data_IF_735193128992
#
_entry.id   IF_735193128992
#
_cell.length_a   1.000
_cell.length_b   1.000
_cell.length_c   1.000
_cell.angle_alpha   90.00
_cell.angle_beta   90.00
_cell.angle_gamma   90.00
#
_symmetry.space_group_name_H-M   'P 1'
#
loop_
_entity.id
_entity.type
_entity.pdbx_description
1 polymer ?
#
# COMPACT_ATOMS: atom_id res chain seq x y z
N UNK A 1 -8.37 24.68 -45.03
CA UNK A 1 -9.53 23.21 -44.52
C UNK A 1 -8.32 22.47 -43.69
N UNK A 2 -8.23 22.15 -42.83
CA UNK A 2 -6.95 21.11 -42.21
C UNK A 2 -7.81 19.59 -41.98
N UNK A 3 -6.98 18.65 -43.13
CA UNK A 3 -7.38 17.63 -42.74
C UNK A 3 -6.60 16.96 -41.74
N UNK A 4 -6.94 16.40 -40.50
CA UNK A 4 -6.52 15.63 -39.39
C UNK A 4 -6.31 14.14 -40.06
N UNK A 5 -5.42 13.33 -40.42
CA UNK A 5 -5.42 11.97 -40.80
C UNK A 5 -4.80 11.48 -39.23
N UNK A 6 -5.80 10.73 -38.51
CA UNK A 6 -5.65 9.58 -37.78
C UNK A 6 -4.42 8.96 -37.99
N UNK A 7 -3.37 9.03 -36.93
CA UNK A 7 -2.23 7.69 -36.85
C UNK A 7 -2.91 7.20 -36.22
N UNK A 8 -3.08 5.73 -36.41
CA UNK A 8 -3.37 5.03 -35.96
C UNK A 8 -2.23 3.99 -35.99
N UNK A 9 -1.36 3.16 -34.47
CA UNK A 9 -0.57 2.87 -34.42
C UNK A 9 -1.30 0.99 -34.44
N UNK A 10 -1.11 0.12 -35.41
CA UNK A 10 -1.59 -1.09 -35.18
C UNK A 10 -1.22 -1.57 -34.08
N UNK A 11 -1.59 -1.53 -32.88
CA UNK A 11 -1.41 -2.69 -31.69
C UNK A 11 -1.67 -1.64 -30.31
N UNK A 12 -1.86 -0.13 -30.38
CA UNK A 12 -2.18 0.43 -29.35
C UNK A 12 -4.00 0.35 -28.92
N UNK A 13 -4.27 -0.35 -27.66
CA UNK A 13 -5.62 -0.07 -27.25
C UNK A 13 -5.42 1.32 -27.22
N UNK A 14 -6.83 1.94 -27.74
CA UNK A 14 -7.76 3.24 -27.54
C UNK A 14 -8.43 3.21 -25.98
N UNK A 15 -7.36 3.41 -25.07
CA UNK A 15 -7.37 4.33 -23.75
C UNK A 15 -9.40 5.19 -23.45
N UNK A 16 -9.97 4.06 -23.21
CA UNK A 16 -11.58 4.96 -22.32
C UNK A 16 -11.09 5.14 -21.47
N UNK A 17 -11.27 6.16 -20.91
CA UNK A 17 -12.09 7.13 -19.56
C UNK A 17 -13.48 6.90 -19.47
N UNK A 18 -13.44 5.80 -18.82
CA UNK A 18 -15.08 6.11 -18.36
C UNK A 18 -14.98 5.64 -16.89
N UNK A 19 -14.92 7.00 -15.83
CA UNK A 19 -15.12 6.47 -14.42
C UNK A 19 -16.45 6.51 -13.99
N UNK A 20 -16.95 4.90 -13.97
CA UNK A 20 -18.36 4.63 -13.52
C UNK A 20 -18.07 3.72 -12.36
N UNK A 21 -18.24 5.11 -10.79
CA UNK A 21 -18.34 3.84 -9.61
C UNK A 21 -18.92 3.49 -9.28
N UNK A 22 -18.98 2.07 -8.91
CA UNK A 22 -20.23 0.81 -8.38
C UNK A 22 -19.76 0.97 -6.90
N UNK A 23 -20.10 1.63 -5.83
CA UNK A 23 -20.71 0.86 -4.55
C UNK A 23 -20.76 -0.39 -4.18
N UNK A 24 -19.76 -0.86 -4.43
CA UNK A 24 -20.43 -2.52 -3.49
C UNK A 24 -19.96 -2.67 -2.18
N UNK A 25 -21.40 -1.88 -1.32
CA UNK A 25 -20.78 -2.89 0.09
C UNK A 25 -21.84 -3.82 0.06
N UNK A 26 -21.61 -5.30 0.67
CA UNK A 26 -22.28 -6.47 0.99
C UNK A 26 -22.65 -7.64 -0.24
N UNK A 27 -21.68 -8.13 -0.19
CA UNK A 27 -21.32 -9.90 -1.07
C UNK A 27 -20.61 -11.00 -0.09
N UNK A 28 -21.12 -11.98 0.26
CA UNK A 28 -20.13 -12.71 0.72
C UNK A 28 -19.12 -13.17 0.48
N UNK A 29 -17.79 -13.85 0.74
CA UNK A 29 -16.83 -14.22 0.48
C UNK A 29 -16.86 -15.18 -1.00
N UNK A 30 -15.85 -15.51 -1.67
CA UNK A 30 -15.98 -16.31 -2.72
C UNK A 30 -15.18 -17.54 -2.61
N UNK A 31 -15.72 -18.90 -2.75
CA UNK A 31 -14.89 -19.93 -2.57
C UNK A 31 -13.48 -20.19 -3.25
N UNK A 32 -12.70 -20.83 -3.52
CA UNK A 32 -11.87 -20.93 -4.21
C UNK A 32 -11.96 -21.92 -5.74
N UNK A 33 -12.20 -20.96 -6.67
CA UNK A 33 -12.43 -21.72 -7.90
C UNK A 33 -10.94 -22.41 -8.28
N UNK A 34 -10.36 -23.07 -8.07
CA UNK A 34 -9.46 -23.77 -9.28
C UNK A 34 -9.48 -23.53 -10.68
N UNK A 35 -8.84 -23.32 -11.02
CA UNK A 35 -8.85 -22.54 -12.68
C UNK A 35 -7.83 -22.04 -12.77
N UNK A 36 -6.97 -22.12 -13.60
CA UNK A 36 -5.64 -20.84 -13.95
C UNK A 36 -6.07 -20.55 -15.29
N UNK A 37 -6.27 -19.45 -15.82
CA UNK A 37 -5.81 -19.04 -17.15
C UNK A 37 -5.57 -19.51 -18.04
N UNK A 38 -4.85 -20.32 -18.69
CA UNK A 38 -3.77 -21.50 -19.72
C UNK A 38 -3.45 -20.15 -20.55
N UNK A 39 -2.27 -19.03 -20.01
CA UNK A 39 -1.69 -18.62 -21.34
C UNK A 39 -0.99 -19.37 -22.25
N UNK A 40 -1.12 -19.07 -23.87
CA UNK A 40 -0.18 -19.53 -24.48
C UNK A 40 1.07 -18.90 -24.73
N UNK A 41 1.86 -19.74 -24.15
CA UNK A 41 3.54 -19.10 -24.45
C UNK A 41 4.50 -19.98 -22.40
N UNK A 42 3.56 -19.90 -21.19
CA UNK A 42 4.18 -19.83 -20.30
C UNK A 42 4.61 -21.52 -20.48
N UNK A 43 6.11 -21.74 -20.11
CA UNK A 43 6.87 -23.23 -19.65
C UNK A 43 6.13 -23.62 -18.15
N UNK A 44 5.37 -24.56 -18.16
CA UNK A 44 4.95 -25.25 -16.86
C UNK A 44 5.96 -25.41 -15.76
N UNK A 45 5.74 -24.84 -15.08
CA UNK A 45 6.59 -25.60 -13.49
C UNK A 45 6.48 -26.95 -13.14
N UNK A 46 7.99 -27.63 -13.51
CA UNK A 46 7.46 -29.31 -12.80
C UNK A 46 7.87 -29.21 -11.60
N UNK A 47 6.86 -29.30 -10.58
CA UNK A 47 6.80 -30.11 -9.53
C UNK A 47 7.22 -31.28 -9.62
N UNK A 48 8.12 -32.33 -8.75
CA UNK A 48 8.30 -33.83 -8.92
C UNK A 48 9.09 -34.11 -7.49
N UNK A 49 8.19 -34.42 -6.96
CA UNK A 49 8.46 -34.90 -5.60
C UNK A 49 8.98 -36.45 -5.85
N UNK A 50 10.26 -37.12 -5.61
CA UNK A 50 10.53 -38.03 -6.08
C UNK A 50 10.40 -39.42 -5.45
N UNK A 51 10.01 -40.68 -5.78
CA UNK A 51 10.41 -42.23 -5.81
C UNK A 51 10.88 -42.63 -6.69
N UNK A 52 11.79 -44.02 -6.94
CA UNK A 52 12.70 -44.51 -7.15
C UNK A 52 12.89 -45.25 -7.98
N UNK A 53 12.69 -44.34 -8.86
CA UNK A 53 13.29 -44.66 -10.44
C UNK A 53 14.49 -44.40 -11.08
N UNK A 54 15.86 -44.67 -10.29
CA UNK A 54 16.65 -43.55 -10.44
C UNK A 54 17.99 -44.72 -11.40
N UNK A 55 17.59 -46.12 -12.40
CA UNK A 55 18.03 -46.70 -12.71
C UNK A 55 18.06 -46.63 -14.67
N UNK A 56 17.03 -45.47 -14.87
CA UNK A 56 16.44 -45.73 -16.40
C UNK A 56 17.31 -44.22 -16.47
N UNK A 57 17.20 -43.07 -15.55
CA UNK A 57 17.77 -41.67 -16.20
C UNK A 57 19.68 -41.85 -16.25
N UNK A 58 20.25 -42.76 -16.29
CA UNK A 58 21.59 -42.50 -15.74
C UNK A 58 22.21 -43.00 -17.28
N UNK A 59 20.79 -43.12 -18.68
CA UNK A 59 21.55 -43.53 -19.77
C UNK A 59 21.15 -42.18 -20.58
N UNK A 60 20.38 -41.72 -20.15
CA UNK A 60 20.16 -40.41 -20.69
C UNK A 60 20.69 -39.43 -20.77
N UNK A 61 21.31 -39.58 -19.04
CA UNK A 61 22.60 -38.10 -18.56
C UNK A 61 23.83 -38.57 -19.36
N UNK A 62 24.14 -40.02 -20.03
CA UNK A 62 25.34 -40.43 -20.82
C UNK A 62 25.08 -39.70 -22.18
N UNK A 63 24.09 -39.93 -22.55
CA UNK A 63 24.09 -39.87 -24.28
C UNK A 63 24.19 -38.22 -24.31
N UNK A 64 23.58 -37.12 -23.40
CA UNK A 64 23.50 -35.97 -23.61
C UNK A 64 24.83 -35.51 -23.20
N UNK A 65 25.63 -36.18 -21.81
CA UNK A 65 26.79 -35.69 -21.96
C UNK A 65 28.07 -35.76 -23.33
N UNK A 66 27.66 -36.76 -23.72
CA UNK A 66 27.99 -37.64 -24.80
C UNK A 66 27.93 -36.58 -26.25
N UNK A 67 26.82 -35.56 -26.36
CA UNK A 67 26.51 -34.49 -27.07
C UNK A 67 27.56 -32.91 -26.96
N UNK A 68 27.47 -33.13 -25.66
CA UNK A 68 28.40 -32.07 -25.43
C UNK A 68 29.74 -32.06 -25.32
N UNK A 69 30.32 -33.49 -25.51
CA UNK A 69 31.70 -33.66 -25.67
C UNK A 69 32.45 -33.31 -26.45
N UNK A 70 31.71 -33.47 -27.97
CA UNK A 70 32.54 -33.37 -29.21
C UNK A 70 32.52 -32.36 -30.16
N UNK A 71 31.72 -31.03 -29.40
CA UNK A 71 31.67 -29.51 -30.16
C UNK A 71 32.26 -28.56 -28.98
N UNK A 72 32.91 -28.93 -27.76
CA UNK A 72 33.43 -27.61 -27.09
C UNK A 72 35.32 -27.61 -27.64
N UNK A 73 35.56 -26.90 -28.07
CA UNK A 73 37.53 -26.66 -28.14
C UNK A 73 38.35 -27.17 -27.28
N UNK A 74 39.04 -27.71 -26.57
CA UNK A 74 39.48 -27.73 -25.58
C UNK A 74 39.92 -26.17 -24.63
N UNK A 75 39.33 -26.57 -23.44
CA UNK A 75 39.56 -25.51 -22.79
C UNK A 75 41.16 -25.11 -22.60
N UNK A 76 42.02 -24.21 -23.12
CA UNK A 76 43.46 -23.84 -23.22
C UNK A 76 43.56 -23.17 -21.22
N UNK A 77 43.68 -24.01 -20.29
CA UNK A 77 44.26 -23.46 -19.02
C UNK A 77 45.83 -22.41 -19.33
N UNK A 78 45.97 -21.24 -19.68
CA UNK A 78 46.86 -20.85 -19.11
C UNK A 78 47.10 -20.43 -17.41
N UNK A 79 48.43 -21.29 -17.11
CA UNK A 79 48.82 -21.22 -15.66
C UNK A 79 49.88 -20.47 -16.17
N UNK A 80 50.11 -19.32 -15.85
CA UNK A 80 51.46 -18.47 -15.55
C UNK A 80 51.98 -19.10 -14.45
N UNK A 81 52.89 -20.13 -15.08
CA UNK A 81 54.18 -20.58 -14.55
C UNK A 81 55.33 -20.61 -14.75
N UNK A 82 56.32 -19.67 -14.22
CA UNK A 82 57.10 -18.86 -14.82
C UNK A 82 58.39 -19.74 -15.36
N UNK A 83 58.08 -21.33 -15.52
CA UNK A 83 59.34 -22.41 -15.93
C UNK A 83 59.39 -23.51 -16.88
N UNK A 84 57.80 -23.12 -17.42
CA UNK A 84 57.36 -24.07 -18.53
C UNK A 84 57.88 -23.63 -19.86
N UNK A 85 58.94 -23.62 -20.29
CA UNK A 85 58.88 -22.89 -22.06
C UNK A 85 58.40 -24.31 -22.81
N UNK A 86 57.31 -24.75 -23.22
CA UNK A 86 56.44 -24.88 -24.11
C UNK A 86 56.78 -24.45 -25.34
N UNK A 87 58.00 -25.36 -26.14
CA UNK A 87 57.93 -25.31 -27.80
C UNK A 87 57.06 -25.65 -28.53
N UNK A 88 55.56 -25.24 -29.26
CA UNK A 88 55.03 -25.24 -30.31
C UNK A 88 54.32 -24.12 -30.46
N UNK A 89 54.74 -23.54 -32.01
CA UNK A 89 54.01 -23.34 -32.89
C UNK A 89 53.11 -21.82 -32.74
N UNK A 90 53.71 -20.71 -33.57
CA UNK A 90 52.68 -19.23 -33.70
C UNK A 90 51.49 -19.38 -34.67
N UNK A 91 49.81 -19.59 -33.24
CA UNK A 91 49.43 -19.94 -33.87
C UNK A 91 48.82 -18.51 -33.57
N UNK A 92 48.21 -17.38 -33.83
CA UNK A 92 48.46 -15.88 -33.34
C UNK A 92 46.73 -16.05 -32.43
N UNK A 93 46.89 -16.23 -30.67
CA UNK A 93 45.61 -16.33 -30.00
C UNK A 93 44.56 -15.05 -30.34
N UNK A 94 43.43 -15.73 -30.47
CA UNK A 94 42.66 -14.86 -31.04
C UNK A 94 42.80 -13.36 -29.60
N UNK A 95 43.20 -12.46 -29.95
CA UNK A 95 43.09 -11.09 -29.10
C UNK A 95 41.91 -10.97 -28.45
N UNK A 96 42.40 -11.22 -27.02
CA UNK A 96 41.51 -11.25 -26.07
C UNK A 96 40.77 -9.85 -25.75
N UNK A 97 40.32 -9.13 -26.87
CA UNK A 97 39.28 -8.22 -26.96
C UNK A 97 38.79 -7.74 -25.85
N UNK A 98 38.84 -6.42 -24.99
CA UNK A 98 39.08 -6.10 -24.32
C UNK A 98 37.50 -6.08 -23.64
N UNK A 99 36.80 -6.71 -22.80
CA UNK A 99 35.75 -6.98 -22.55
C UNK A 99 34.81 -5.67 -23.03
N UNK A 100 33.79 -6.34 -23.87
CA UNK A 100 32.75 -4.72 -23.92
C UNK A 100 32.21 -4.94 -25.45
N UNK A 101 32.93 -5.41 -26.89
CA UNK A 101 32.63 -5.29 -27.90
C UNK A 101 31.10 -5.66 -28.42
N UNK A 102 30.08 -7.01 -27.86
CA UNK A 102 29.41 -7.24 -28.32
C UNK A 102 28.28 -6.53 -28.35
N UNK A 103 27.26 -6.07 -29.29
CA UNK A 103 25.78 -5.42 -29.08
C UNK A 103 25.14 -5.79 -27.70
N UNK A 104 24.82 -7.05 -27.52
CA UNK A 104 24.69 -7.38 -26.51
C UNK A 104 25.02 -7.50 -25.17
N UNK A 105 26.44 -7.16 -24.97
CA UNK A 105 26.99 -6.35 -23.58
C UNK A 105 26.93 -5.03 -23.56
N UNK A 106 26.77 -4.36 -24.84
CA UNK A 106 26.90 -2.81 -25.14
C UNK A 106 25.04 -2.57 -24.20
N UNK A 107 24.12 -3.50 -25.17
CA UNK A 107 22.77 -3.17 -24.37
C UNK A 107 22.16 -3.37 -23.08
N UNK A 108 23.53 -4.87 -22.34
CA UNK A 108 23.24 -4.68 -21.08
C UNK A 108 23.44 -4.42 -20.10
N UNK A 109 24.46 -3.64 -20.72
CA UNK A 109 25.25 -2.08 -20.06
C UNK A 109 24.14 -1.11 -19.82
N UNK A 110 23.69 -0.97 -20.71
CA UNK A 110 23.16 0.59 -20.90
C UNK A 110 21.79 0.27 -19.67
N UNK A 111 21.05 -1.10 -20.17
CA UNK A 111 20.09 -1.22 -19.65
C UNK A 111 20.10 -1.42 -17.90
N UNK A 112 21.08 -1.94 -17.39
CA UNK A 112 21.35 -1.85 -15.96
C UNK A 112 21.69 -0.18 -15.61
N UNK A 113 22.33 0.18 -15.99
CA UNK A 113 22.72 1.52 -15.87
C UNK A 113 20.79 2.25 -15.88
N UNK A 114 20.29 2.55 -16.84
CA UNK A 114 18.91 2.61 -16.86
C UNK A 114 18.11 2.46 -15.42
N UNK A 115 18.75 0.98 -15.36
CA UNK A 115 17.35 0.15 -14.24
C UNK A 115 18.18 0.90 -12.73
N UNK A 116 19.45 0.50 -13.01
CA UNK A 116 19.53 0.94 -11.41
C UNK A 116 19.76 2.83 -11.21
N UNK A 117 19.71 3.77 -12.36
CA UNK A 117 18.92 5.09 -12.03
C UNK A 117 17.40 5.29 -11.69
N UNK A 118 17.09 4.45 -12.12
CA UNK A 118 15.38 4.51 -12.04
C UNK A 118 14.81 4.00 -10.93
N UNK A 119 15.33 2.71 -10.33
CA UNK A 119 15.30 2.16 -9.11
C UNK A 119 16.00 3.16 -8.25
N UNK A 120 16.86 3.85 -8.15
CA UNK A 120 17.60 5.41 -7.43
C UNK A 120 16.89 6.11 -7.03
N UNK A 121 16.15 6.29 -7.95
CA UNK A 121 15.41 7.67 -8.66
C UNK A 121 14.31 7.11 -7.59
N UNK A 122 13.67 6.52 -7.74
CA UNK A 122 12.14 5.83 -7.66
C UNK A 122 11.92 5.74 -5.65
N UNK A 123 12.88 5.35 -5.56
CA UNK A 123 13.41 4.61 -3.88
C UNK A 123 13.83 6.11 -3.39
N UNK A 124 14.31 7.15 -3.65
CA UNK A 124 14.81 8.36 -3.42
C UNK A 124 13.27 9.51 -3.24
N UNK A 125 12.69 9.08 -4.33
CA UNK A 125 11.07 9.67 -4.03
C UNK A 125 10.48 9.70 -3.21
N UNK A 126 10.23 8.11 -3.04
CA UNK A 126 8.98 7.62 -2.54
C UNK A 126 9.19 7.54 -0.88
N UNK A 127 10.86 7.41 -0.78
CA UNK A 127 11.42 7.76 0.71
C UNK A 127 11.21 9.28 1.12
N UNK A 128 12.07 9.87 0.38
CA UNK A 128 11.85 11.54 0.39
C UNK A 128 10.12 12.28 0.73
N UNK A 129 9.24 11.42 -0.28
CA UNK A 129 7.68 11.74 -0.01
C UNK A 129 7.31 11.27 1.17
N UNK A 130 7.59 10.35 1.63
CA UNK A 130 7.24 9.83 2.73
C UNK A 130 8.00 10.32 3.94
N UNK A 131 9.01 11.15 4.51
CA UNK A 131 9.69 11.68 5.11
C UNK A 131 9.37 13.11 5.35
N UNK A 132 8.61 13.34 4.12
CA UNK A 132 7.79 14.91 4.59
C UNK A 132 6.32 14.33 4.77
N UNK A 133 5.78 13.48 4.14
CA UNK A 133 4.45 12.92 5.32
C UNK A 133 4.73 13.22 6.70
N UNK A 134 5.88 11.93 7.04
CA UNK A 134 5.56 11.84 8.62
C UNK A 134 5.82 13.28 9.33
N UNK A 135 6.52 14.15 8.60
CA UNK A 135 7.23 15.51 9.40
C UNK A 135 5.62 16.28 9.47
N UNK A 136 5.12 16.34 8.34
CA UNK A 136 3.72 16.98 8.12
C UNK A 136 2.47 16.18 8.97
N UNK A 137 2.52 15.67 9.12
CA UNK A 137 1.70 14.51 10.23
C UNK A 137 2.38 14.74 11.78
N UNK A 138 3.32 14.50 11.75
CA UNK A 138 4.35 15.04 13.14
C UNK A 138 3.46 16.80 13.37
N UNK A 139 4.06 17.48 12.24
CA UNK A 139 3.37 19.09 12.55
C UNK A 139 1.65 19.55 13.19
N UNK A 140 1.55 18.39 12.36
CA UNK A 140 -0.32 18.54 12.75
C UNK A 140 -0.47 17.87 14.04
N UNK A 141 -0.11 16.67 14.12
CA UNK A 141 -0.27 16.33 15.48
C UNK A 141 0.37 17.65 17.09
N UNK A 142 1.23 17.89 16.60
CA UNK A 142 1.65 19.13 17.68
C UNK A 142 1.10 20.25 17.44
N UNK A 143 0.58 20.50 16.86
CA UNK A 143 -0.34 21.60 16.46
C UNK A 143 -2.29 21.41 17.62
N UNK A 144 -2.60 20.16 16.72
CA UNK A 144 -3.52 19.45 17.79
C UNK A 144 -2.90 19.44 19.52
N UNK A 145 -2.23 18.95 19.50
CA UNK A 145 -1.88 18.79 20.83
C UNK A 145 -2.25 20.26 21.77
N UNK A 146 -1.32 21.36 21.23
CA UNK A 146 -1.74 22.68 21.52
C UNK A 146 -2.90 23.31 21.68
N UNK A 147 -3.85 22.69 20.94
CA UNK A 147 -5.38 23.16 20.43
C UNK A 147 -5.97 22.63 21.66
N UNK A 148 -5.69 21.38 22.21
CA UNK A 148 -6.61 20.31 23.12
C UNK A 148 -5.91 20.46 24.79
N UNK A 149 -4.61 21.44 24.67
CA UNK A 149 -4.16 21.94 26.44
C UNK A 149 -4.67 22.97 26.07
N UNK A 150 -4.98 24.35 25.11
CA UNK A 150 -5.50 25.38 25.57
C UNK A 150 -7.23 24.98 25.62
N UNK A 151 -7.27 24.46 24.90
CA UNK A 151 -8.98 23.99 25.63
C UNK A 151 -9.37 23.04 26.83
N UNK A 152 -8.80 22.17 27.18
CA UNK A 152 -8.47 21.87 28.46
C UNK A 152 -8.23 22.99 29.09
N UNK A 153 -7.46 24.14 29.76
CA UNK A 153 -7.19 24.79 30.08
C UNK A 153 -8.35 25.76 30.02
N UNK A 154 -8.91 26.04 29.32
CA UNK A 154 -10.14 27.24 29.38
C UNK A 154 -11.32 26.29 30.26
N UNK A 155 -11.65 24.97 29.98
CA UNK A 155 -12.83 24.19 30.66
C UNK A 155 -12.75 24.16 31.91
N UNK A 156 -11.10 24.05 32.64
CA UNK A 156 -10.82 24.04 33.69
C UNK A 156 -11.52 25.75 34.42
N UNK A 157 -11.17 26.68 33.71
CA UNK A 157 -11.52 28.07 34.01
C UNK A 157 -12.96 27.86 34.26
N UNK A 158 -13.40 27.99 33.05
CA UNK A 158 -15.04 28.33 33.18
C UNK A 158 -15.56 27.00 34.34
N UNK A 159 -14.95 25.58 34.92
CA UNK A 159 -15.70 24.98 35.59
C UNK A 159 -15.34 25.75 37.08
N UNK A 160 -14.08 26.41 37.85
CA UNK A 160 -13.64 26.93 38.67
C UNK A 160 -14.46 28.24 39.05
N UNK A 161 -15.11 29.26 37.88
CA UNK A 161 -15.99 30.11 37.64
C UNK A 161 -17.62 29.66 38.08
N UNK A 162 -17.82 28.50 37.34
CA UNK A 162 -19.01 27.78 37.57
C UNK A 162 -19.07 27.19 39.42
N UNK A 163 -17.86 26.72 39.91
CA UNK A 163 -18.29 26.43 41.05
C UNK A 163 -18.70 27.86 42.02
N UNK A 164 -17.37 28.76 41.81
CA UNK A 164 -17.57 30.11 42.48
C UNK A 164 -19.10 30.47 42.65
N UNK A 165 -19.55 30.35 41.51
CA UNK A 165 -20.84 31.07 41.14
C UNK A 165 -21.86 30.14 42.05
N UNK A 166 -21.83 29.11 42.00
CA UNK A 166 -22.36 28.17 42.29
C UNK A 166 -22.33 28.24 43.93
N UNK A 167 -20.84 28.72 44.97
CA UNK A 167 -20.97 28.78 46.27
C UNK A 167 -21.52 30.11 46.43
N UNK A 168 -21.26 30.80 45.90
CA UNK A 168 -22.20 32.78 45.75
C UNK A 168 -24.24 32.05 45.49
N UNK A 169 -24.52 31.75 44.88
CA UNK A 169 -26.00 30.95 45.09
C UNK A 169 -26.01 30.58 46.11
N UNK A 170 -25.25 29.39 46.70
CA UNK A 170 -26.07 28.74 47.94
C UNK A 170 -25.64 29.86 49.51
N UNK A 171 -25.14 30.39 49.02
CA UNK A 171 -24.59 31.94 50.02
C UNK A 171 -25.95 32.49 50.13
N UNK A 172 -26.60 33.45 48.83
CA UNK A 172 -27.62 33.55 49.02
C UNK A 172 -28.75 32.97 49.04
N UNK A 173 -29.51 31.83 48.71
CA UNK A 173 -30.52 30.94 49.07
C UNK A 173 -30.22 30.65 50.49
N UNK A 174 -29.34 30.05 51.53
CA UNK A 174 -29.10 29.70 52.42
C UNK A 174 -29.34 30.48 53.78
N UNK A 175 -28.83 31.77 53.34
CA UNK A 175 -29.18 33.42 54.12
C UNK A 175 -30.11 33.51 54.28
N UNK A 176 -31.29 33.25 52.98
CA UNK A 176 -32.72 33.98 52.86
C UNK A 176 -32.96 34.93 53.11
N UNK A 177 -31.61 35.75 52.07
CA UNK A 177 -32.08 36.88 51.48
C UNK A 177 -32.66 37.47 50.68
N UNK A 178 -33.46 36.48 50.05
CA UNK A 178 -34.73 36.65 49.01
C UNK A 178 -36.17 36.40 49.18
N UNK A 179 -36.95 37.31 49.20
CA UNK A 179 -37.98 37.18 50.17
C UNK A 179 -39.34 36.60 49.77
N UNK A 180 -39.99 34.68 49.90
CA UNK A 180 -40.20 34.38 49.19
C UNK A 180 -41.62 34.75 48.56
N UNK A 181 -41.90 34.99 47.51
CA UNK A 181 -43.11 35.68 47.01
C UNK A 181 -44.05 34.50 46.12
N UNK A 182 -45.61 34.14 47.06
CA UNK A 182 -46.36 33.16 46.84
C UNK A 182 -47.52 33.52 45.98
N UNK A 183 -47.28 33.78 44.45
CA UNK A 183 -48.72 34.17 43.42
C UNK A 183 -49.69 33.17 43.88
N UNK A 184 -50.35 33.40 44.39
CA UNK A 184 -51.56 32.52 45.02
C UNK A 184 -52.23 32.57 43.16
N UNK A 185 -52.23 31.64 42.05
CA UNK A 185 -52.70 31.30 41.10
C UNK A 185 -53.94 31.10 41.37
N UNK A 186 -55.24 32.38 41.02
CA UNK A 186 -56.61 31.75 41.29
C UNK A 186 -56.95 31.15 40.02
N UNK A 187 -56.91 29.80 40.06
CA UNK A 187 -58.14 28.88 39.58
C UNK A 187 -58.29 27.28 40.22
N UNK A 188 -58.80 27.52 41.36
CA UNK A 188 -59.43 26.69 41.50
C UNK A 188 -61.35 27.05 41.60
N UNK A 189 -61.75 26.89 40.54
CA UNK A 189 -63.39 26.93 40.85
C UNK A 189 -63.69 26.16 41.37
N UNK A 190 -64.66 25.35 42.04
CA UNK A 190 -65.04 24.36 42.96
C UNK A 190 -65.59 23.59 42.11
N UNK A 191 -65.86 22.90 41.94
CA UNK A 191 -66.61 21.35 40.55
C UNK A 191 -67.95 21.87 40.99
N UNK A 192 -68.54 21.99 39.98
CA UNK A 192 -70.25 22.05 39.81
C UNK A 192 -71.18 21.34 40.35
N UNK A 193 -71.95 22.55 41.13
CA UNK A 193 -73.07 21.85 41.89
C UNK A 193 -73.92 20.79 40.97
N UNK A 194 -73.76 19.56 41.04
CA UNK A 194 -74.98 18.51 40.58
C UNK A 194 -76.09 18.43 41.71
N UNK A 195 -77.19 18.80 40.37
CA UNK A 195 -79.10 19.26 41.59
C UNK A 195 -78.63 17.45 41.66
N UNK A 196 -79.10 16.37 42.45
CA UNK A 196 -79.98 15.58 43.29
C UNK A 196 -81.37 16.11 41.97
N UNK A 197 -82.00 14.72 41.34
CA UNK A 197 -83.27 14.76 40.65
C UNK A 197 -83.37 14.14 42.10
N UNK A 198 -84.71 14.14 42.41
CA UNK A 198 -85.52 13.24 43.58
C UNK A 198 -86.63 13.47 42.58
N UNK A 199 -87.03 11.64 42.22
CA UNK A 199 -88.54 11.69 41.67
C UNK A 199 -88.57 9.76 42.02
N UNK A 200 -89.56 9.65 42.95
CA UNK A 200 -90.06 8.62 43.38
C UNK A 200 -91.58 7.91 42.21
N UNK A 201 -91.45 6.62 42.58
CA UNK A 201 -92.89 6.07 42.10
C UNK A 201 -92.90 5.54 40.69
#
# INVERSE_FOLDING_TARGET
>A
MSSRYPIVVQGEASETDSDDEVYITSLPAPQPAAGGVKVLGEASETDSEGDPEEAARSAALSESAQILRRDLPPLIVVRDHPDIQSVVEDRPSPVHRPYGDTLLQQKLQESNHRLYSDVGQTVRQIYGHASKEVRSATSQLNGSQNAIINASHSIRLILDDLKAVSEKIDIITSCQILPDINIDTPNSYPAAHVPQTNESS
#
